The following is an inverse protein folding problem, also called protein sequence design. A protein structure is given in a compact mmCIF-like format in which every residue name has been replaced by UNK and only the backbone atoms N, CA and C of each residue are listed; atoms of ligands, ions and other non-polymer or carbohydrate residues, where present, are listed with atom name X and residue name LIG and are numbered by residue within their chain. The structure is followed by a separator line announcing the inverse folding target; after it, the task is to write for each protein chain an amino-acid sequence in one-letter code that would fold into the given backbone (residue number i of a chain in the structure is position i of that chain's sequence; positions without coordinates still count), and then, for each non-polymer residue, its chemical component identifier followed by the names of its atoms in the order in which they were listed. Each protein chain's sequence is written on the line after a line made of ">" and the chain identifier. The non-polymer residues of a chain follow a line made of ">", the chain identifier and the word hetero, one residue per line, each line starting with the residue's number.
data_IF_154976465188
#
_entry.id   IF_154976465188
#
_cell.length_a   1.000
_cell.length_b   1.000
_cell.length_c   1.000
_cell.angle_alpha   90.00
_cell.angle_beta   90.00
_cell.angle_gamma   90.00
#
_symmetry.space_group_name_H-M   'P 1'
#
loop_
_entity.id
_entity.type
_entity.pdbx_description
1 polymer ?
#
# COMPACT_ATOMS: atom_id res chain seq x y z
N UNK A 1 20.68 -19.58 -15.78
CA UNK A 1 20.18 -17.98 -15.59
C UNK A 1 18.97 -18.01 -14.67
N UNK A 2 19.32 -17.09 -13.93
CA UNK A 2 18.27 -16.97 -12.74
C UNK A 2 16.96 -16.21 -13.42
N UNK A 3 15.84 -17.25 -13.05
CA UNK A 3 14.90 -16.40 -13.18
C UNK A 3 14.71 -15.10 -12.46
N UNK A 4 14.79 -14.48 -12.64
CA UNK A 4 14.09 -13.01 -12.09
C UNK A 4 12.87 -12.79 -11.51
N UNK A 5 12.57 -13.54 -10.27
CA UNK A 5 11.13 -14.02 -10.02
C UNK A 5 10.26 -12.83 -10.20
N UNK A 6 9.31 -12.53 -10.91
CA UNK A 6 8.91 -11.33 -11.71
C UNK A 6 8.11 -10.81 -10.08
N UNK A 7 7.88 -11.98 -9.32
CA UNK A 7 7.15 -11.19 -8.12
C UNK A 7 8.30 -10.06 -7.32
N UNK A 8 9.72 -10.94 -7.46
CA UNK A 8 10.42 -9.80 -5.84
C UNK A 8 10.71 -8.79 -6.27
N UNK A 9 10.48 -7.81 -7.64
CA UNK A 9 10.17 -6.39 -7.75
C UNK A 9 9.01 -5.84 -7.45
N UNK A 10 7.81 -6.21 -7.67
CA UNK A 10 6.75 -5.98 -7.08
C UNK A 10 6.45 -6.04 -5.63
N UNK A 11 7.22 -6.91 -5.14
CA UNK A 11 7.14 -7.24 -3.75
C UNK A 11 7.90 -5.81 -2.52
N UNK A 12 9.24 -5.64 -3.31
CA UNK A 12 9.97 -4.48 -3.02
C UNK A 12 9.13 -3.32 -3.25
N UNK A 13 8.68 -3.16 -4.35
CA UNK A 13 7.71 -2.13 -4.70
C UNK A 13 6.14 -1.82 -3.52
N UNK A 14 5.90 -3.21 -3.08
CA UNK A 14 4.63 -3.19 -2.17
C UNK A 14 5.20 -2.67 -0.79
N UNK A 15 6.62 -3.03 -0.86
CA UNK A 15 7.35 -2.87 0.82
C UNK A 15 7.49 -1.86 0.86
N UNK A 16 7.88 -0.83 -0.55
CA UNK A 16 8.40 0.72 -0.26
C UNK A 16 7.00 1.19 -0.21
N UNK A 17 5.89 1.02 -0.72
CA UNK A 17 4.67 1.50 -0.63
C UNK A 17 4.10 1.54 1.06
N UNK A 18 4.11 0.53 1.28
CA UNK A 18 3.73 0.25 2.50
C UNK A 18 4.82 1.29 3.95
N UNK A 19 5.95 1.67 3.43
CA UNK A 19 6.43 2.69 4.00
C UNK A 19 6.74 4.08 4.37
N UNK A 20 6.34 4.16 2.66
CA UNK A 20 5.92 5.65 2.12
C UNK A 20 4.41 6.02 2.92
N UNK A 21 3.49 4.96 3.08
CA UNK A 21 2.17 5.40 3.73
C UNK A 21 2.56 5.85 5.17
N UNK A 22 3.05 4.66 5.90
CA UNK A 22 3.42 4.62 7.53
C UNK A 22 4.40 6.22 7.32
N UNK A 23 5.11 6.63 6.58
CA UNK A 23 6.28 8.10 6.79
C UNK A 23 5.01 9.02 6.66
N UNK A 24 3.59 9.07 5.70
CA UNK A 24 2.49 10.29 5.02
C UNK A 24 1.53 10.27 6.41
N UNK A 25 0.73 9.12 7.08
CA UNK A 25 0.36 9.10 8.14
C UNK A 25 0.92 10.07 9.21
N UNK A 26 2.18 9.70 9.94
CA UNK A 26 2.88 10.20 10.70
C UNK A 26 3.33 12.21 10.52
N UNK A 27 3.34 11.83 9.00
CA UNK A 27 3.25 13.66 8.90
C UNK A 27 2.08 14.10 8.57
N UNK A 28 0.72 13.32 8.17
CA UNK A 28 -0.42 13.96 8.78
C UNK A 28 -1.04 13.91 9.82
N UNK A 29 -0.79 13.05 10.83
CA UNK A 29 -0.89 13.44 12.30
C UNK A 29 -0.15 14.38 12.86
N UNK A 30 0.75 15.61 11.90
CA UNK A 30 1.01 15.99 12.69
C UNK A 30 2.64 16.10 13.44
N UNK A 31 3.48 14.96 13.18
CA UNK A 31 4.38 14.62 13.24
C UNK A 31 5.58 14.45 12.71
N UNK A 32 6.52 14.85 13.16
CA UNK A 32 8.04 15.10 12.18
C UNK A 32 7.70 13.17 11.55
N UNK A 33 7.93 13.01 10.69
CA UNK A 33 8.15 11.76 9.97
C UNK A 33 9.90 11.26 10.23
N UNK A 34 9.69 10.36 11.02
CA UNK A 34 11.39 9.93 10.99
C UNK A 34 11.91 9.25 10.00
N UNK A 35 13.34 9.49 9.63
CA UNK A 35 13.71 8.44 8.22
C UNK A 35 13.83 7.06 7.78
N UNK A 36 12.96 6.46 8.96
CA UNK A 36 12.63 5.41 8.90
C UNK A 36 11.61 4.85 9.88
N UNK A 37 10.44 4.33 9.15
CA UNK A 37 9.21 4.26 9.81
C UNK A 37 9.48 2.77 11.10
N UNK A 38 9.00 3.23 12.08
CA UNK A 38 9.02 2.14 13.02
C UNK A 38 8.48 0.78 12.55
N UNK A 39 8.26 -0.32 14.09
CA UNK A 39 7.12 -1.48 13.84
C UNK A 39 5.70 -0.45 13.76
N UNK A 40 5.69 0.55 14.88
CA UNK A 40 4.06 1.40 14.94
C UNK A 40 3.98 1.69 13.75
N UNK A 41 4.60 2.16 13.09
CA UNK A 41 4.46 3.10 12.00
C UNK A 41 4.23 2.20 10.70
N UNK A 42 4.54 1.27 10.61
CA UNK A 42 4.29 0.18 10.31
C UNK A 42 2.56 -0.75 10.30
N UNK A 43 2.44 -1.02 11.42
CA UNK A 43 1.26 -1.69 11.99
C UNK A 43 -0.09 -0.42 11.42
N UNK A 44 0.07 1.11 11.81
CA UNK A 44 -0.59 2.17 11.60
C UNK A 44 -1.07 2.19 10.43
N UNK A 45 0.74 1.86 9.49
CA UNK A 45 -0.40 1.57 8.02
C UNK A 45 -1.27 0.34 7.15
N UNK A 46 -0.70 -0.78 7.81
CA UNK A 46 -1.33 -1.69 7.59
C UNK A 46 -3.30 -1.67 8.08
N UNK A 47 -3.19 -0.99 9.77
CA UNK A 47 -4.45 -0.35 10.13
C UNK A 47 -5.16 0.27 8.71
N UNK A 48 -4.24 1.53 7.99
CA UNK A 48 -4.98 2.24 7.42
C UNK A 48 -5.61 1.51 6.06
N UNK A 49 -4.32 0.72 5.21
CA UNK A 49 -4.83 -0.23 4.13
C UNK A 49 -6.12 -0.91 4.35
N UNK A 50 -6.44 -1.35 5.92
CA UNK A 50 -7.13 -2.81 6.33
C UNK A 50 -8.70 -1.65 6.25
N UNK A 51 -8.48 -0.49 7.07
CA UNK A 51 -9.52 -0.03 7.30
C UNK A 51 -9.96 0.87 5.83
N UNK A 52 -9.47 1.06 4.83
CA UNK A 52 -9.36 1.41 3.11
C UNK A 52 -9.90 0.06 2.69
N UNK A 53 -9.67 -1.16 2.67
CA UNK A 53 -9.93 -1.99 1.90
C UNK A 53 -11.25 -2.60 2.63
N UNK A 54 -11.85 -2.47 4.19
CA UNK A 54 -13.14 -2.66 4.45
C UNK A 54 -13.98 -1.87 4.35
N UNK A 55 -13.25 -0.22 3.83
CA UNK A 55 -14.35 0.51 3.68
C UNK A 55 -15.33 0.50 2.36
N UNK A 56 -14.67 -0.58 1.68
CA UNK A 56 -16.16 -1.10 0.78
C UNK A 56 -15.87 -0.65 -0.65
N UNK A 57 -15.75 -1.18 -1.84
CA UNK A 57 -15.63 -0.60 -3.33
C UNK A 57 -16.83 0.91 -3.78
N UNK A 58 -17.34 0.48 -2.96
CA UNK A 58 -18.73 1.46 -3.10
C UNK A 58 -18.36 2.93 -2.23
N UNK A 59 -18.01 2.85 -1.24
CA UNK A 59 -16.94 4.36 -0.81
C UNK A 59 -16.11 4.49 -1.24
N UNK A 60 -14.65 3.97 -1.91
CA UNK A 60 -13.87 3.96 -2.97
C UNK A 60 -13.93 4.62 -4.24
N UNK A 61 -15.16 4.48 -4.72
CA UNK A 61 -15.78 5.00 -6.25
C UNK A 61 -16.04 6.30 -6.23
N UNK A 62 -16.62 6.22 -4.79
CA UNK A 62 -17.24 8.09 -5.06
C UNK A 62 -15.99 8.52 -4.17
N UNK A 63 -14.37 8.14 -3.68
CA UNK A 63 -13.54 9.01 -3.29
C UNK A 63 -12.34 9.33 -4.78
N UNK A 64 -12.45 8.14 -5.52
CA UNK A 64 -11.91 8.14 -6.09
C UNK A 64 -12.64 9.38 -7.53
N UNK A 65 -13.44 9.85 -7.37
CA UNK A 65 -14.09 11.11 -7.95
C UNK A 65 -13.59 11.89 -7.09
N UNK A 66 -13.35 12.48 -6.16
CA UNK A 66 -12.68 13.76 -5.15
C UNK A 66 -11.17 13.30 -5.31
N UNK A 67 -10.68 14.94 -4.92
CA UNK A 67 -9.65 15.06 -5.25
C UNK A 67 -8.80 14.05 -3.99
N UNK A 68 -8.26 13.42 -4.62
CA UNK A 68 -7.79 11.76 -3.55
C UNK A 68 -6.34 12.49 -2.95
N UNK A 69 -6.54 12.75 -1.58
CA UNK A 69 -4.83 13.18 -0.35
C UNK A 69 -4.18 12.06 -1.42
N UNK A 70 -2.57 12.75 -0.77
CA UNK A 70 -1.68 11.92 -1.29
C UNK A 70 -1.20 10.71 -0.64
N UNK A 71 -1.93 10.48 0.72
CA UNK A 71 -2.10 9.33 1.17
C UNK A 71 -2.85 8.37 1.22
N UNK A 72 -4.26 8.48 0.36
CA UNK A 72 -5.34 7.29 -0.41
C UNK A 72 -4.62 7.29 -1.96
N UNK A 73 -3.75 8.10 -2.43
CA UNK A 73 -2.95 7.87 -3.67
C UNK A 73 -2.54 6.55 -3.26
N UNK A 74 -1.19 6.55 -2.28
CA UNK A 74 -0.31 6.01 -2.05
C UNK A 74 -1.28 4.51 -1.71
N UNK A 75 -2.09 4.47 -1.12
CA UNK A 75 -2.94 3.53 -0.35
C UNK A 75 -3.57 2.51 -1.68
N UNK A 76 -4.13 3.52 -2.80
CA UNK A 76 -4.27 2.76 -4.05
C UNK A 76 -3.32 1.99 -4.92
N UNK A 77 -1.95 2.74 -4.79
CA UNK A 77 -1.12 2.16 -5.78
C UNK A 77 -0.89 0.85 -4.91
N UNK A 78 -0.72 0.52 -3.65
CA UNK A 78 -0.12 -0.38 -2.97
C UNK A 78 -1.42 -1.42 -3.08
N UNK A 79 -2.53 -1.31 -3.02
CA UNK A 79 -3.60 -2.03 -3.27
C UNK A 79 -3.50 -2.89 -4.54
N UNK A 80 -3.18 -2.02 -5.58
CA UNK A 80 -3.23 -2.26 -7.41
C UNK A 80 -1.53 -3.50 -7.56
N UNK A 81 -0.70 -2.89 -6.98
CA UNK A 81 0.62 -3.64 -7.08
C UNK A 81 -0.11 -5.18 -5.81
N UNK A 82 -0.58 -5.18 -4.70
CA UNK A 82 -0.85 -6.58 -4.34
C UNK A 82 -2.19 -7.33 -5.18
N UNK A 83 -2.58 -6.62 -5.57
CA UNK A 83 -3.72 -7.41 -6.32
C UNK A 83 -2.95 -8.61 -7.60
N UNK A 84 -2.58 -7.26 -8.03
CA UNK A 84 -1.36 -8.16 -9.28
C UNK A 84 -0.35 -9.12 -8.70
N UNK A 85 0.20 -8.90 -7.28
CA UNK A 85 0.75 -9.96 -7.03
C UNK A 85 0.45 -11.07 -6.45
N UNK A 86 -1.25 -10.93 -6.12
CA UNK A 86 -2.19 -12.38 -6.07
C UNK A 86 -1.74 -13.24 -7.41
N UNK A 87 -2.60 -12.12 -8.54
CA UNK A 87 -3.13 -12.70 -9.76
C UNK A 87 -1.14 -13.61 -10.21
N UNK A 88 -0.45 -12.73 -10.12
CA UNK A 88 0.84 -13.17 -10.74
C UNK A 88 1.30 -15.16 -10.02
N UNK A 89 0.68 -15.13 -8.38
CA UNK A 89 1.18 -15.92 -7.74
C UNK A 89 -0.12 -17.04 -7.82
N UNK A 90 -1.18 -17.03 -8.19
CA UNK A 90 -2.13 -17.79 -8.22
C UNK A 90 -2.03 -17.91 -9.83
N UNK A 91 -1.74 -17.63 -10.75
CA UNK A 91 -1.20 -17.93 -11.97
C UNK A 91 -0.23 -19.24 -12.12
N UNK A 92 0.73 -19.00 -11.23
CA UNK A 92 2.19 -19.56 -11.08
C UNK A 92 1.61 -21.28 -9.78
N UNK A 93 0.42 -21.19 -9.27
CA UNK A 93 0.03 -22.18 -8.52
C UNK A 93 -1.37 -22.86 -9.08
N UNK A 94 -1.69 -22.79 -10.19
CA UNK A 94 -2.78 -23.09 -11.32
C UNK A 94 -1.96 -23.78 -12.09
#
# INVERSE_FOLDING_TARGET
>A
MPYTDRLEPMLQRADELRRQIALRLVEEAGAPPPPSPSADHLAAADEAITAWEEQGEEEQDQRAFRDIGPLQELLAEYREVVERIVEERDRRLG
#
